data_IF_634165805967
#
_entry.id   IF_634165805967
#
_cell.length_a   1.000
_cell.length_b   1.000
_cell.length_c   1.000
_cell.angle_alpha   90.00
_cell.angle_beta   90.00
_cell.angle_gamma   90.00
#
_symmetry.space_group_name_H-M   'P 1'
#
loop_
_entity.id
_entity.type
_entity.pdbx_description
1 polymer ?
#
# COMPACT_ATOMS: atom_id res chain seq x y z
N UNK A 1 4.96 -16.20 -57.16
CA UNK A 1 4.84 -15.40 -55.72
C UNK A 1 4.01 -16.20 -55.08
N UNK A 2 3.52 -16.99 -53.84
CA UNK A 2 2.91 -17.65 -53.26
C UNK A 2 2.86 -16.54 -51.83
N UNK A 3 1.12 -16.41 -52.08
CA UNK A 3 0.38 -15.71 -50.94
C UNK A 3 0.47 -16.67 -49.17
N UNK A 4 1.20 -16.42 -48.53
CA UNK A 4 1.65 -17.08 -47.58
C UNK A 4 0.62 -15.95 -46.56
N UNK A 5 -0.57 -17.60 -46.15
CA UNK A 5 -1.92 -16.76 -45.23
C UNK A 5 -1.26 -17.21 -44.15
N UNK A 6 -1.06 -16.00 -43.50
CA UNK A 6 -0.98 -15.60 -42.00
C UNK A 6 -2.31 -16.06 -41.19
N UNK A 7 -2.18 -17.28 -40.56
CA UNK A 7 -2.83 -17.94 -39.79
C UNK A 7 -3.03 -16.93 -39.14
N UNK A 8 -4.04 -16.07 -38.15
CA UNK A 8 -4.25 -15.37 -37.13
C UNK A 8 -4.09 -16.42 -36.23
N UNK A 9 -3.42 -16.83 -35.12
CA UNK A 9 -3.73 -17.55 -33.92
C UNK A 9 -4.33 -16.95 -33.09
N UNK A 10 -5.93 -16.72 -32.95
CA UNK A 10 -6.15 -16.66 -31.65
C UNK A 10 -5.61 -17.04 -30.42
N UNK A 11 -4.96 -15.91 -29.72
CA UNK A 11 -4.98 -16.48 -28.07
C UNK A 11 -5.80 -16.55 -27.17
N UNK A 12 -6.06 -17.43 -26.94
CA UNK A 12 -7.30 -17.82 -26.11
C UNK A 12 -6.84 -17.24 -24.87
N UNK A 13 -6.56 -16.43 -24.75
CA UNK A 13 -6.74 -15.49 -23.24
C UNK A 13 -7.84 -16.07 -22.24
N UNK A 14 -7.46 -17.02 -21.84
CA UNK A 14 -8.27 -17.40 -20.19
C UNK A 14 -8.18 -16.78 -19.22
N UNK A 15 -8.58 -15.49 -19.39
CA UNK A 15 -8.83 -14.15 -18.88
C UNK A 15 -10.09 -14.96 -17.50
N UNK A 16 -9.71 -15.20 -16.70
CA UNK A 16 -10.66 -15.38 -15.13
C UNK A 16 -12.12 -13.82 -15.67
N UNK A 17 -12.55 -14.51 -14.92
CA UNK A 17 -14.04 -13.10 -14.51
C UNK A 17 -12.89 -12.41 -13.85
N UNK A 18 -13.92 -11.45 -13.46
CA UNK A 18 -13.25 -10.08 -13.04
C UNK A 18 -13.67 -10.57 -11.55
N UNK A 19 -14.47 -11.36 -11.17
CA UNK A 19 -14.96 -11.55 -9.22
C UNK A 19 -13.75 -12.69 -8.88
N UNK A 20 -13.33 -13.35 -10.23
CA UNK A 20 -12.48 -14.54 -9.67
C UNK A 20 -10.92 -13.90 -9.20
N UNK A 21 -10.62 -13.15 -10.19
CA UNK A 21 -9.61 -11.97 -10.26
C UNK A 21 -9.39 -11.13 -8.73
N UNK A 22 -10.60 -10.62 -8.25
CA UNK A 22 -10.61 -9.84 -7.41
C UNK A 22 -10.71 -10.78 -6.19
N UNK A 23 -11.22 -11.98 -5.99
CA UNK A 23 -11.09 -12.70 -4.97
C UNK A 23 -9.93 -13.39 -4.61
N UNK A 24 -8.65 -13.70 -6.16
CA UNK A 24 -7.52 -14.00 -5.67
C UNK A 24 -6.72 -12.83 -5.05
N UNK A 25 -6.74 -11.89 -5.66
CA UNK A 25 -6.24 -10.45 -5.36
C UNK A 25 -6.29 -10.52 -4.38
N UNK A 26 -7.25 -10.66 -3.30
CA UNK A 26 -7.63 -9.96 -1.99
C UNK A 26 -6.99 -11.89 -1.15
N UNK A 27 -7.04 -13.05 -1.63
CA UNK A 27 -6.22 -13.96 -0.79
C UNK A 27 -5.26 -13.92 -0.97
N UNK A 28 -4.54 -13.29 -1.89
CA UNK A 28 -3.03 -13.18 -2.23
C UNK A 28 -2.15 -12.16 -1.14
N UNK A 29 -3.04 -10.88 -0.87
CA UNK A 29 -3.05 -9.30 0.23
C UNK A 29 -3.40 -10.23 1.11
N UNK A 30 -4.50 -11.09 1.53
CA UNK A 30 -4.38 -11.53 2.63
C UNK A 30 -3.29 -11.89 3.82
N UNK A 31 -2.87 -13.24 3.09
CA UNK A 31 -1.37 -14.28 3.10
C UNK A 31 -0.16 -13.26 2.68
N UNK A 32 -0.16 -12.44 2.43
CA UNK A 32 0.85 -11.71 2.48
C UNK A 32 0.69 -10.39 4.14
N UNK A 33 -0.23 -10.11 3.98
CA UNK A 33 -0.44 -9.51 5.44
C UNK A 33 -0.38 -10.35 6.71
N UNK A 34 -1.11 -11.62 6.54
CA UNK A 34 -0.63 -12.39 7.78
C UNK A 34 0.85 -13.08 8.09
N UNK A 35 1.71 -13.30 6.61
CA UNK A 35 3.82 -13.22 6.37
C UNK A 35 4.02 -12.06 7.39
N UNK A 36 3.49 -10.95 6.91
CA UNK A 36 4.46 -10.00 7.50
C UNK A 36 4.31 -9.49 9.17
N UNK A 37 2.57 -10.04 9.64
CA UNK A 37 2.37 -9.88 11.28
C UNK A 37 2.58 -11.12 11.76
N UNK A 38 3.42 -11.89 11.12
CA UNK A 38 4.00 -13.75 11.82
C UNK A 38 5.26 -13.18 12.76
N UNK A 39 5.69 -12.14 12.06
CA UNK A 39 6.75 -11.81 13.29
C UNK A 39 6.66 -10.53 13.82
N UNK A 40 7.52 -10.66 15.74
CA UNK A 40 6.92 -9.51 16.34
C UNK A 40 7.24 -8.34 15.80
N UNK A 41 8.64 -7.56 14.97
CA UNK A 41 9.06 -6.07 14.63
C UNK A 41 8.31 -6.19 13.71
N UNK A 42 7.73 -6.78 12.63
CA UNK A 42 6.83 -6.58 11.81
C UNK A 42 5.78 -6.13 12.20
N UNK A 43 5.14 -7.03 13.13
CA UNK A 43 3.74 -6.74 13.61
C UNK A 43 3.70 -5.63 13.96
N UNK A 44 4.83 -5.22 15.42
CA UNK A 44 4.48 -3.47 16.11
C UNK A 44 5.12 -2.85 15.24
N UNK A 45 5.96 -2.63 14.05
CA UNK A 45 5.91 -1.93 13.24
C UNK A 45 4.27 -1.61 12.15
N UNK A 46 3.78 -2.45 12.17
CA UNK A 46 2.33 -2.19 11.37
C UNK A 46 1.04 -0.90 12.27
N UNK A 47 1.59 -1.71 13.77
CA UNK A 47 0.48 -0.72 14.60
C UNK A 47 0.92 0.30 15.24
N UNK A 48 2.61 0.31 15.00
CA UNK A 48 2.73 1.74 15.45
C UNK A 48 2.77 2.52 14.29
N UNK A 49 3.01 2.08 13.10
CA UNK A 49 2.76 2.80 11.75
C UNK A 49 1.04 3.24 11.94
N UNK A 50 0.29 2.38 12.15
CA UNK A 50 -1.64 2.38 11.70
C UNK A 50 -1.68 3.28 12.92
N UNK A 51 -1.73 3.67 13.92
CA UNK A 51 -1.42 4.08 15.52
C UNK A 51 -1.09 5.37 15.16
N UNK A 52 0.42 6.00 14.84
CA UNK A 52 0.58 7.47 14.09
C UNK A 52 -0.35 7.76 12.78
N UNK A 53 -0.59 7.39 12.00
CA UNK A 53 -1.36 8.04 10.78
C UNK A 53 -3.03 8.06 11.19
N UNK A 54 -3.76 7.27 11.78
CA UNK A 54 -4.67 7.93 12.71
C UNK A 54 -5.00 9.19 13.36
N UNK A 55 -3.44 9.19 14.43
CA UNK A 55 -3.76 10.36 15.78
C UNK A 55 -3.17 11.56 14.37
N UNK A 56 -2.70 11.53 13.36
CA UNK A 56 -1.98 12.36 13.18
C UNK A 56 -3.12 12.70 12.35
N UNK A 57 -3.83 12.10 11.43
CA UNK A 57 -5.27 12.30 10.71
C UNK A 57 -6.57 12.87 12.07
N UNK A 58 -6.87 12.68 12.93
CA UNK A 58 -7.35 13.33 13.94
C UNK A 58 -7.51 14.24 14.16
N UNK A 59 -5.53 14.84 14.53
CA UNK A 59 -5.18 15.55 14.73
C UNK A 59 -5.55 16.86 13.69
N UNK A 60 -5.54 16.41 12.78
CA UNK A 60 -5.53 17.50 10.87
C UNK A 60 -7.32 17.68 11.00
N UNK A 61 -8.11 16.76 11.54
CA UNK A 61 -9.25 16.64 10.89
C UNK A 61 -9.90 18.37 12.34
N UNK A 62 -9.49 17.96 13.37
CA UNK A 62 -9.92 18.50 14.46
C UNK A 62 -9.41 20.08 14.23
N UNK A 63 -8.11 20.52 13.57
CA UNK A 63 -7.64 21.75 12.89
C UNK A 63 -8.52 22.12 11.52
N UNK A 64 -9.54 21.73 10.91
CA UNK A 64 -10.01 21.66 9.56
C UNK A 64 -9.53 21.95 8.79
N UNK A 65 -8.46 21.07 8.78
CA UNK A 65 -7.69 20.67 7.47
C UNK A 65 -8.42 19.70 7.10
N UNK A 66 -9.58 20.02 6.01
CA UNK A 66 -10.08 18.89 5.18
C UNK A 66 -10.01 18.48 3.89
N UNK A 67 -9.44 19.14 3.32
CA UNK A 67 -9.21 18.82 1.27
C UNK A 67 -7.89 18.37 1.40
N UNK A 68 -6.42 18.42 1.84
CA UNK A 68 -5.33 17.02 2.12
C UNK A 68 -4.64 17.21 2.69
N UNK A 69 -3.32 16.27 3.02
CA UNK A 69 -2.77 16.50 4.29
C UNK A 69 -1.71 15.84 3.48
N UNK A 70 -0.08 16.56 3.86
CA UNK A 70 0.92 15.13 3.43
C UNK A 70 1.59 14.26 4.59
N UNK A 71 1.38 13.52 4.96
CA UNK A 71 2.12 12.22 5.98
C UNK A 71 3.28 11.86 5.75
N UNK A 72 4.56 12.62 6.62
CA UNK A 72 5.89 11.75 5.90
C UNK A 72 5.96 11.00 7.48
N UNK A 73 6.12 9.55 6.98
CA UNK A 73 7.23 8.57 7.80
C UNK A 73 8.65 8.45 7.45
N UNK A 74 9.74 8.93 8.01
CA UNK A 74 10.64 8.52 7.57
C UNK A 74 12.03 9.11 8.82
N UNK A 75 13.56 8.23 8.70
CA UNK A 75 14.55 8.45 9.76
C UNK A 75 14.88 10.03 10.09
N UNK A 76 14.49 10.85 9.08
CA UNK A 76 14.14 12.54 9.34
C UNK A 76 13.28 13.01 10.37
N UNK A 77 11.95 12.42 9.94
CA UNK A 77 10.56 12.95 10.52
C UNK A 77 10.77 12.16 12.05
N UNK A 78 10.93 11.09 11.69
CA UNK A 78 10.54 10.17 13.09
C UNK A 78 11.24 8.57 13.06
N UNK A 79 12.90 9.53 13.44
CA UNK A 79 14.00 8.45 13.39
C UNK A 79 13.53 7.66 14.61
N UNK A 80 12.75 7.12 15.62
CA UNK A 80 12.29 5.69 16.38
C UNK A 80 11.68 5.31 15.76
N UNK A 81 10.60 5.41 15.14
CA UNK A 81 9.81 4.12 14.29
C UNK A 81 10.39 2.82 14.28
N UNK A 82 10.01 2.25 14.05
CA UNK A 82 10.12 0.66 14.00
C UNK A 82 10.09 0.63 12.25
N UNK A 83 9.37 0.82 11.89
CA UNK A 83 9.37 1.40 10.68
C UNK A 83 10.75 1.68 9.94
N UNK A 84 11.46 2.59 10.49
CA UNK A 84 12.95 2.80 10.22
C UNK A 84 13.73 2.23 10.54
N UNK A 85 13.26 1.11 11.16
CA UNK A 85 14.30 0.23 11.55
C UNK A 85 14.60 -1.39 10.68
N UNK A 86 12.90 -1.20 10.24
CA UNK A 86 12.72 -2.44 8.97
C UNK A 86 13.91 -2.77 7.50
N UNK A 87 14.07 -3.87 7.68
CA UNK A 87 14.83 -3.60 6.75
C UNK A 87 14.04 -3.36 5.51
N UNK A 88 14.90 -3.03 4.20
CA UNK A 88 14.21 -2.52 3.16
C UNK A 88 13.07 -3.28 2.22
N UNK A 89 13.12 -4.74 2.00
CA UNK A 89 12.15 -5.41 1.94
C UNK A 89 10.88 -4.90 2.62
N UNK A 90 10.74 -5.05 4.06
CA UNK A 90 9.91 -5.24 5.02
C UNK A 90 9.18 -3.84 4.78
N UNK A 91 10.05 -3.06 4.88
CA UNK A 91 9.53 -1.28 4.47
C UNK A 91 8.42 -1.13 3.04
N UNK A 92 9.30 -1.89 2.17
CA UNK A 92 8.31 -2.19 0.98
C UNK A 92 7.20 -3.11 1.69
N UNK A 93 7.05 -3.94 1.70
CA UNK A 93 5.83 -4.77 2.17
C UNK A 93 4.75 -3.71 2.84
N UNK A 94 5.69 -3.31 3.99
CA UNK A 94 4.77 -2.58 4.93
C UNK A 94 3.89 -1.18 4.06
N UNK A 95 4.69 -0.59 3.29
CA UNK A 95 4.21 0.54 2.97
C UNK A 95 3.00 -0.41 2.11
N UNK A 96 2.63 -1.14 0.71
CA UNK A 96 1.91 -1.70 -0.33
C UNK A 96 0.57 -1.96 1.02
N UNK A 97 1.20 -3.16 2.27
CA UNK A 97 0.04 -2.95 3.06
C UNK A 97 -1.05 -1.82 3.57
N UNK A 98 -0.36 -0.60 3.62
CA UNK A 98 -0.92 0.72 4.29
C UNK A 98 -1.80 1.39 2.91
N UNK A 99 -1.20 1.58 1.68
CA UNK A 99 -1.51 1.66 0.97
C UNK A 99 -3.29 0.90 0.33
N UNK A 100 -3.28 0.01 0.07
CA UNK A 100 -4.10 -0.93 0.40
C UNK A 100 -5.59 -1.00 1.50
N UNK A 101 -5.08 -0.67 2.72
CA UNK A 101 -6.02 -0.08 4.44
C UNK A 101 -6.09 1.31 3.61
N UNK A 102 -5.44 2.20 3.42
CA UNK A 102 -6.32 3.24 3.37
C UNK A 102 -6.91 3.61 2.40
N UNK A 103 -7.14 3.12 1.10
CA UNK A 103 -7.83 2.66 0.25
C UNK A 103 -9.02 1.99 0.48
N UNK A 104 -9.07 1.36 0.99
CA UNK A 104 -10.38 0.47 1.80
C UNK A 104 -11.30 1.48 3.08
N UNK A 105 -10.50 2.36 3.57
CA UNK A 105 -10.99 3.20 4.31
C UNK A 105 -11.50 4.45 3.96
N UNK A 106 -11.00 4.33 2.32
CA UNK A 106 -12.29 5.76 1.46
C UNK A 106 -11.43 6.70 1.60
N UNK A 107 -10.08 6.79 1.88
CA UNK A 107 -8.88 7.63 2.01
C UNK A 107 -8.03 7.45 -0.12
N UNK A 108 -8.11 8.50 -0.16
CA UNK A 108 -7.29 9.10 -2.05
C UNK A 108 -5.87 8.82 -1.25
N UNK A 109 -4.73 8.09 -2.12
CA UNK A 109 -3.52 7.89 -1.56
C UNK A 109 -2.85 8.12 -3.12
N UNK A 110 -1.90 8.73 -2.59
CA UNK A 110 -0.78 9.18 -3.45
C UNK A 110 0.57 9.10 -3.10
N UNK A 111 1.54 8.45 -3.20
CA UNK A 111 2.63 7.59 -2.59
C UNK A 111 3.21 9.39 -3.25
N UNK A 112 4.12 10.18 -2.37
CA UNK A 112 4.71 10.80 -3.50
C UNK A 112 6.20 10.77 -3.20
N UNK A 113 6.78 9.22 -2.74
CA UNK A 113 7.95 9.29 -2.76
C UNK A 113 8.15 7.47 -2.86
N UNK A 114 8.82 6.99 -3.78
CA UNK A 114 9.53 5.26 -3.95
C UNK A 114 10.34 5.46 -3.59
N UNK A 115 11.09 6.34 -2.75
CA UNK A 115 12.34 6.19 -1.75
C UNK A 115 12.45 5.06 -0.63
N UNK A 116 13.47 4.38 -0.22
CA UNK A 116 13.41 3.50 0.77
C UNK A 116 13.60 4.08 2.18
N UNK A 117 12.73 3.61 3.07
CA UNK A 117 12.67 4.50 4.16
C UNK A 117 12.07 5.48 4.54
N UNK A 118 11.08 5.79 3.26
CA UNK A 118 10.24 7.12 3.78
C UNK A 118 8.72 6.76 2.64
N UNK A 119 7.67 6.59 4.19
CA UNK A 119 6.52 6.69 3.54
C UNK A 119 5.97 8.22 3.52
N UNK A 120 5.08 8.86 2.02
CA UNK A 120 4.74 10.09 2.00
C UNK A 120 3.33 9.91 1.79
N UNK A 121 2.59 10.30 1.99
CA UNK A 121 0.88 9.81 2.21
C UNK A 121 0.16 11.09 1.98
N UNK A 122 -0.33 11.46 0.70
CA UNK A 122 -0.97 12.42 0.28
C UNK A 122 -2.57 11.72 0.89
N UNK A 123 -3.14 12.59 1.66
CA UNK A 123 -4.63 11.91 2.19
C UNK A 123 -5.65 12.88 1.99
N UNK A 124 -6.17 13.18 1.05
CA UNK A 124 -7.51 13.85 0.76
C UNK A 124 -9.10 13.24 1.05
N UNK A 125 -10.06 14.19 1.59
CA UNK A 125 -11.17 13.62 1.97
C UNK A 125 -12.15 13.73 0.34
N UNK A 126 -12.80 13.13 -0.29
CA UNK A 126 -13.28 13.00 -1.67
C UNK A 126 -14.60 13.97 -1.19
#
# INVERSE_FOLDING_TARGET
MQIVKIEKRMISTNLKPADELSAHSKSVTDALIQLFMSEDHTCLAYFEVESYLSDTLFALADKGFFNSAVITIDSKATPNMRFCKLSTVEQGILKEILAMNLVKQGYNFENLSNSHGQISLRVSIS
#
